data_IF_774864330797
#
_entry.id   IF_774864330797
#
_cell.length_a   1.000
_cell.length_b   1.000
_cell.length_c   1.000
_cell.angle_alpha   90.00
_cell.angle_beta   90.00
_cell.angle_gamma   90.00
#
_symmetry.space_group_name_H-M   'P 1'
#
loop_
_entity.id
_entity.type
_entity.pdbx_description
1 polymer ?
#
# COMPACT_ATOMS: atom_id res chain seq x y z
N UNK A 1 -33.56 -38.75 -6.54
CA UNK A 1 -35.01 -38.09 -6.52
C UNK A 1 -35.19 -37.89 -4.77
N UNK A 2 -35.26 -36.98 -4.55
CA UNK A 2 -35.25 -36.05 -3.14
C UNK A 2 -35.73 -34.92 -3.33
N UNK A 3 -36.74 -34.29 -3.26
CA UNK A 3 -37.92 -33.09 -3.17
C UNK A 3 -38.04 -32.82 -2.04
N UNK A 4 -37.17 -31.74 -1.07
CA UNK A 4 -37.52 -30.60 -0.11
C UNK A 4 -38.06 -29.75 -0.13
N UNK A 5 -39.83 -29.51 -0.13
CA UNK A 5 -40.04 -28.09 -0.35
C UNK A 5 -40.35 -27.80 1.14
N UNK A 6 -39.84 -26.24 1.24
CA UNK A 6 -39.77 -25.07 2.19
C UNK A 6 -40.32 -24.12 1.77
N UNK A 7 -41.49 -23.49 2.70
CA UNK A 7 -42.57 -22.55 2.58
C UNK A 7 -42.04 -21.44 2.67
N UNK A 8 -43.04 -20.52 1.27
CA UNK A 8 -43.64 -19.06 1.29
C UNK A 8 -44.19 -19.02 2.51
N UNK A 9 -44.07 -18.15 2.89
CA UNK A 9 -45.23 -16.87 3.35
C UNK A 9 -44.77 -15.94 4.59
N UNK A 10 -44.74 -14.42 3.93
CA UNK A 10 -44.10 -13.63 5.20
C UNK A 10 -44.54 -12.13 4.40
N UNK A 11 -45.10 -11.96 3.62
CA UNK A 11 -45.68 -9.91 3.64
C UNK A 11 -45.90 -9.12 4.89
N UNK A 12 -45.18 -8.17 4.53
CA UNK A 12 -45.55 -7.10 5.40
C UNK A 12 -44.57 -6.23 5.48
N UNK A 13 -44.80 -4.96 4.40
CA UNK A 13 -45.27 -4.02 4.54
C UNK A 13 -45.23 -3.16 5.14
N UNK A 14 -44.50 -2.14 5.27
CA UNK A 14 -44.71 -0.94 5.60
C UNK A 14 -43.55 0.44 5.11
N UNK A 15 -43.67 1.12 3.77
CA UNK A 15 -43.58 2.14 3.20
C UNK A 15 -44.08 3.33 4.06
N UNK A 16 -42.92 4.02 4.51
CA UNK A 16 -43.28 5.69 5.56
C UNK A 16 -42.46 6.18 4.76
N UNK A 17 -43.12 6.86 3.69
CA UNK A 17 -42.59 8.29 2.73
C UNK A 17 -42.83 9.56 3.79
N UNK A 18 -41.47 10.51 4.28
CA UNK A 18 -41.86 11.96 4.48
C UNK A 18 -40.94 12.57 4.17
N UNK A 19 -41.88 12.84 2.65
CA UNK A 19 -41.28 14.12 2.09
C UNK A 19 -41.17 15.93 3.55
N UNK A 20 -39.84 15.96 3.45
CA UNK A 20 -39.71 17.45 4.28
C UNK A 20 -39.26 18.57 3.13
N UNK A 21 -40.06 18.80 2.15
CA UNK A 21 -39.79 20.15 1.58
C UNK A 21 -39.78 21.37 2.49
N UNK A 22 -39.09 22.03 2.90
CA UNK A 22 -39.01 23.45 3.26
C UNK A 22 -38.51 24.38 1.86
N UNK A 23 -39.58 25.57 1.83
CA UNK A 23 -39.38 26.70 1.13
C UNK A 23 -37.61 27.03 1.18
N UNK A 24 -37.06 27.16 0.17
CA UNK A 24 -37.09 29.13 -0.69
C UNK A 24 -36.95 30.22 -0.36
N UNK A 25 -35.90 31.15 -0.25
CA UNK A 25 -36.30 32.63 -0.02
C UNK A 25 -34.86 32.90 -0.25
N UNK A 26 -34.10 33.52 -1.29
CA UNK A 26 -33.23 34.49 -1.31
C UNK A 26 -32.05 34.46 -2.37
N UNK A 27 -32.84 34.53 -3.76
CA UNK A 27 -31.26 35.03 -4.34
C UNK A 27 -31.04 36.33 -4.65
N UNK A 28 -29.42 36.47 -4.72
CA UNK A 28 -29.46 37.63 -5.35
C UNK A 28 -28.02 37.63 -5.98
N UNK A 29 -28.14 38.06 -7.38
CA UNK A 29 -27.27 37.79 -8.12
C UNK A 29 -26.14 38.75 -8.16
N UNK A 30 -24.93 38.07 -7.47
CA UNK A 30 -23.60 39.25 -7.38
C UNK A 30 -22.71 38.85 -8.67
N UNK A 31 -23.09 40.08 -9.79
CA UNK A 31 -22.19 40.11 -11.14
C UNK A 31 -21.02 39.31 -11.24
N UNK A 32 -20.45 39.02 -12.33
CA UNK A 32 -19.19 38.12 -12.49
C UNK A 32 -18.21 38.67 -12.50
N UNK A 33 -17.14 38.51 -11.24
CA UNK A 33 -15.69 38.87 -11.70
C UNK A 33 -15.06 38.04 -12.15
N UNK A 34 -14.33 38.98 -13.27
CA UNK A 34 -13.67 38.55 -14.40
C UNK A 34 -12.59 37.10 -14.16
N UNK A 35 -12.90 36.58 -15.36
CA UNK A 35 -12.00 35.22 -15.51
C UNK A 35 -10.40 35.66 -15.56
N UNK A 36 -10.11 35.38 -14.06
CA UNK A 36 -8.57 35.09 -13.78
C UNK A 36 -7.90 34.42 -14.91
N UNK A 37 -7.34 34.48 -15.80
CA UNK A 37 -6.39 34.54 -16.96
C UNK A 37 -5.65 33.13 -16.28
N UNK A 38 -5.66 31.91 -17.30
CA UNK A 38 -5.02 30.75 -17.42
C UNK A 38 -3.45 30.82 -16.83
N UNK A 39 -3.02 30.50 -15.68
CA UNK A 39 -2.21 30.12 -14.89
C UNK A 39 -1.69 28.93 -15.80
N UNK A 40 -1.03 29.51 -17.18
CA UNK A 40 -0.46 28.19 -18.01
C UNK A 40 0.81 27.47 -16.66
N UNK A 41 0.80 26.14 -16.92
CA UNK A 41 1.87 25.60 -15.81
C UNK A 41 3.19 25.95 -16.52
N UNK A 42 3.97 26.52 -16.15
CA UNK A 42 5.49 27.02 -16.83
C UNK A 42 6.12 25.58 -17.64
N UNK A 43 5.61 25.79 -18.78
CA UNK A 43 6.37 24.67 -19.62
C UNK A 43 7.61 25.31 -19.86
N UNK A 44 8.09 24.09 -18.76
CA UNK A 44 9.96 24.02 -18.67
C UNK A 44 10.57 24.02 -19.93
N UNK A 45 11.38 24.98 -19.60
CA UNK A 45 12.32 25.73 -20.97
C UNK A 45 13.15 24.38 -21.64
N UNK A 46 13.84 24.00 -22.68
CA UNK A 46 14.23 23.10 -22.84
C UNK A 46 16.30 23.12 -22.68
N UNK A 47 15.92 24.21 -21.62
CA UNK A 47 17.39 24.45 -21.31
C UNK A 47 16.95 23.93 -19.46
N UNK A 48 16.69 23.55 -18.73
CA UNK A 48 15.87 23.24 -17.84
C UNK A 48 16.00 21.59 -17.63
N UNK A 49 15.54 20.88 -19.07
CA UNK A 49 15.54 20.03 -19.36
C UNK A 49 17.03 19.68 -19.78
N UNK A 50 18.21 19.77 -20.51
CA UNK A 50 19.44 19.87 -20.19
C UNK A 50 20.42 20.02 -19.01
N UNK A 51 19.62 20.82 -18.02
CA UNK A 51 20.49 21.33 -16.88
C UNK A 51 20.03 19.57 -15.96
N UNK A 52 19.02 19.01 -16.22
CA UNK A 52 18.66 18.31 -15.37
C UNK A 52 19.69 17.09 -15.79
N UNK A 53 19.24 16.39 -17.29
CA UNK A 53 19.95 15.96 -17.61
C UNK A 53 21.99 15.78 -17.52
N UNK A 54 22.25 17.14 -17.38
CA UNK A 54 23.97 17.25 -17.17
C UNK A 54 23.74 17.02 -15.45
N UNK A 55 22.93 17.28 -14.22
CA UNK A 55 22.70 16.93 -13.14
C UNK A 55 23.00 15.17 -12.86
N UNK A 56 21.77 14.88 -13.61
CA UNK A 56 22.05 13.11 -13.41
C UNK A 56 22.97 12.29 -14.15
N UNK A 57 23.68 13.08 -14.71
CA UNK A 57 24.82 12.44 -15.67
C UNK A 57 25.70 12.24 -14.75
N UNK A 58 25.85 13.54 -13.62
CA UNK A 58 27.18 13.74 -13.03
C UNK A 58 26.82 13.03 -11.47
N UNK A 59 25.87 12.91 -10.99
CA UNK A 59 25.54 11.92 -10.14
C UNK A 59 25.87 10.41 -10.36
N UNK A 60 25.44 9.66 -11.62
CA UNK A 60 25.62 8.60 -12.60
C UNK A 60 27.03 7.79 -12.56
N UNK A 61 27.94 9.22 -12.53
CA UNK A 61 29.21 8.92 -12.58
C UNK A 61 30.35 9.44 -11.24
N UNK A 62 29.49 9.77 -10.35
CA UNK A 62 29.74 9.81 -8.99
C UNK A 62 29.45 8.16 -8.35
N UNK A 63 28.42 7.76 -8.80
CA UNK A 63 28.26 6.27 -8.34
C UNK A 63 29.19 5.30 -8.91
N UNK A 64 29.55 5.32 -10.01
CA UNK A 64 30.11 4.75 -10.81
C UNK A 64 31.63 4.93 -9.96
N UNK A 65 32.11 6.19 -9.63
CA UNK A 65 33.65 6.18 -9.11
C UNK A 65 33.12 5.54 -7.50
N UNK A 66 32.15 5.39 -6.87
CA UNK A 66 32.29 4.97 -5.61
C UNK A 66 32.29 3.71 -5.66
N UNK A 67 31.60 3.03 -6.52
CA UNK A 67 31.53 1.67 -6.48
C UNK A 67 32.62 0.92 -7.20
N UNK A 68 33.38 1.39 -7.78
CA UNK A 68 34.74 1.18 -8.39
C UNK A 68 36.01 1.70 -6.70
N UNK A 69 35.75 2.51 -6.32
CA UNK A 69 36.53 2.26 -4.82
C UNK A 69 36.55 1.31 -4.22
N UNK A 70 35.26 0.79 -3.84
CA UNK A 70 34.67 -0.13 -3.22
C UNK A 70 34.58 -1.76 -3.52
N UNK A 71 34.75 -1.46 -4.85
CA UNK A 71 35.43 -2.99 -5.58
C UNK A 71 36.92 -3.42 -5.90
N UNK A 72 37.59 -1.85 -5.72
CA UNK A 72 39.24 -2.22 -5.39
C UNK A 72 39.82 -2.60 -3.65
N UNK A 73 40.50 -4.05 -3.75
CA UNK A 73 40.35 -4.45 -2.37
C UNK A 73 41.48 -3.39 -1.78
N UNK A 74 41.84 -3.26 -0.52
CA UNK A 74 43.00 -2.71 -0.58
C UNK A 74 44.15 -3.15 -0.59
N UNK A 75 45.39 -2.02 -0.47
CA UNK A 75 46.70 -2.24 -1.09
C UNK A 75 47.70 -3.05 0.47
N UNK A 76 47.16 -4.23 0.16
CA UNK A 76 48.18 -5.50 0.89
C UNK A 76 49.50 -4.97 1.23
N UNK A 77 49.79 -4.25 2.83
CA UNK A 77 50.83 -3.78 3.58
C UNK A 77 51.58 -4.96 4.07
N UNK A 78 52.49 -5.54 3.30
CA UNK A 78 53.04 -6.81 3.55
C UNK A 78 54.21 -6.54 4.52
N UNK A 79 53.48 -7.23 5.99
CA UNK A 79 54.67 -7.33 6.69
C UNK A 79 54.89 -8.76 7.14
N UNK A 80 55.96 -9.11 7.13
CA UNK A 80 56.60 -10.18 6.55
C UNK A 80 56.79 -10.55 8.47
N UNK A 81 56.45 -11.72 8.96
CA UNK A 81 56.63 -12.60 10.08
C UNK A 81 55.65 -13.96 10.01
N UNK A 82 55.82 -15.08 11.25
CA UNK A 82 55.92 -16.12 10.53
C UNK A 82 54.85 -16.65 11.39
N UNK A 83 54.45 -17.89 10.39
CA UNK A 83 53.52 -18.93 10.39
C UNK A 83 53.23 -19.65 11.57
N UNK A 84 51.69 -19.18 12.04
CA UNK A 84 51.22 -20.23 12.88
C UNK A 84 49.77 -20.87 12.04
N UNK A 85 49.59 -21.64 11.60
CA UNK A 85 48.26 -22.43 10.97
C UNK A 85 46.97 -22.36 12.03
N UNK A 86 46.29 -21.75 11.21
CA UNK A 86 44.86 -22.01 11.12
C UNK A 86 43.75 -21.16 10.64
N UNK A 87 44.65 -20.86 9.15
CA UNK A 87 43.44 -19.94 8.40
C UNK A 87 42.47 -21.11 8.13
N UNK A 88 41.24 -21.04 8.87
CA UNK A 88 39.84 -21.56 8.55
C UNK A 88 39.57 -20.76 7.32
N UNK A 89 39.91 -21.72 6.05
CA UNK A 89 39.90 -21.26 4.64
C UNK A 89 38.49 -21.27 4.59
N UNK A 90 37.21 -20.08 5.42
CA UNK A 90 35.96 -20.24 4.52
C UNK A 90 35.72 -19.70 3.26
N UNK A 91 35.48 -20.78 2.57
CA UNK A 91 35.07 -20.50 1.16
C UNK A 91 35.09 -19.31 0.74
N UNK A 92 34.95 -18.31 -0.01
CA UNK A 92 34.77 -17.30 -0.74
C UNK A 92 33.11 -17.20 -1.01
N UNK A 93 32.25 -17.07 0.04
CA UNK A 93 30.60 -17.18 -0.42
C UNK A 93 30.61 -16.48 -2.20
N UNK A 94 30.57 -17.22 -3.04
CA UNK A 94 30.04 -16.65 -4.16
C UNK A 94 29.16 -15.66 -4.46
N UNK A 95 29.71 -14.52 -4.68
CA UNK A 95 28.29 -13.53 -4.65
C UNK A 95 26.74 -13.79 -5.17
N UNK A 96 26.76 -14.51 -5.58
CA UNK A 96 25.19 -15.44 -5.83
C UNK A 96 24.94 -16.16 -4.72
N UNK A 97 25.58 -17.03 -3.80
CA UNK A 97 25.13 -17.52 -2.63
C UNK A 97 24.88 -16.40 -1.97
N UNK A 98 25.69 -15.31 -1.58
CA UNK A 98 25.33 -14.04 -1.00
C UNK A 98 24.18 -13.69 -0.87
N UNK A 99 23.58 -13.38 -2.70
CA UNK A 99 22.47 -12.99 -3.19
C UNK A 99 21.51 -13.64 -2.67
N UNK A 100 21.48 -14.82 -2.90
CA UNK A 100 20.38 -16.36 -2.55
C UNK A 100 20.01 -16.23 -0.70
N UNK A 101 21.19 -16.09 0.48
CA UNK A 101 20.72 -15.91 1.41
C UNK A 101 20.10 -14.97 1.73
N UNK A 102 20.64 -13.47 1.34
CA UNK A 102 20.09 -11.91 1.38
C UNK A 102 18.65 -12.59 1.13
N UNK A 103 18.49 -12.70 0.02
CA UNK A 103 16.83 -12.67 -0.46
C UNK A 103 15.62 -14.18 0.44
N UNK A 104 16.51 -14.82 0.64
CA UNK A 104 16.22 -15.98 1.16
C UNK A 104 15.82 -15.36 2.86
N UNK A 105 16.59 -14.69 3.43
CA UNK A 105 16.11 -13.45 4.33
C UNK A 105 15.61 -12.62 4.67
N UNK A 106 15.28 -12.09 3.68
CA UNK A 106 14.19 -11.25 3.25
C UNK A 106 12.74 -11.55 2.74
N UNK A 107 12.84 -13.16 2.34
CA UNK A 107 11.57 -13.51 2.07
C UNK A 107 11.16 -14.52 3.65
N UNK A 108 11.69 -14.40 4.42
CA UNK A 108 11.79 -15.21 5.36
C UNK A 108 10.92 -13.87 6.55
N UNK A 109 11.65 -12.66 6.74
CA UNK A 109 11.04 -11.81 7.54
C UNK A 109 9.98 -11.16 6.76
N UNK A 110 9.77 -11.30 5.48
CA UNK A 110 8.48 -10.30 5.11
C UNK A 110 7.25 -11.83 5.24
N UNK A 111 7.68 -13.06 5.18
CA UNK A 111 6.58 -13.99 5.90
C UNK A 111 6.35 -13.93 7.82
N UNK A 112 7.27 -13.38 8.48
CA UNK A 112 7.38 -12.95 10.12
C UNK A 112 6.05 -11.66 10.00
N UNK A 113 6.58 -11.10 9.18
CA UNK A 113 5.40 -9.58 9.08
C UNK A 113 4.13 -10.34 9.06
N UNK A 114 4.03 -11.24 8.10
CA UNK A 114 2.39 -11.26 7.25
C UNK A 114 2.08 -12.10 8.45
N UNK A 115 2.35 -13.22 9.45
CA UNK A 115 1.88 -14.07 10.23
C UNK A 115 1.56 -12.73 11.54
N UNK A 116 2.47 -11.96 11.75
CA UNK A 116 2.17 -11.14 13.01
C UNK A 116 1.12 -10.21 12.67
N UNK A 117 0.97 -9.41 11.19
CA UNK A 117 -0.06 -8.72 10.75
C UNK A 117 -1.95 -9.76 11.14
N UNK A 118 -1.50 -10.93 10.76
CA UNK A 118 -3.06 -11.82 10.39
C UNK A 118 -3.21 -12.24 12.10
N UNK A 119 -2.01 -12.21 12.84
CA UNK A 119 -1.96 -12.58 14.47
C UNK A 119 -3.00 -11.37 15.10
N UNK A 120 -2.42 -10.09 15.00
CA UNK A 120 -2.69 -8.80 15.56
C UNK A 120 -4.70 -8.76 15.01
N UNK A 121 -4.60 -9.26 13.52
CA UNK A 121 -6.30 -8.73 12.96
C UNK A 121 -6.93 -9.92 13.72
N UNK A 122 -6.42 -11.46 13.91
CA UNK A 122 -7.42 -12.12 14.72
C UNK A 122 -7.65 -11.94 16.21
N UNK A 123 -6.82 -11.53 16.64
CA UNK A 123 -6.90 -11.27 18.15
C UNK A 123 -7.33 -10.24 18.66
N UNK A 124 -7.42 -9.43 17.83
CA UNK A 124 -8.17 -8.02 19.08
C UNK A 124 -9.31 -7.76 19.11
N UNK A 125 -9.62 -6.81 20.23
CA UNK A 125 -11.05 -6.76 20.21
C UNK A 125 -11.74 -5.78 19.57
N UNK A 126 -13.29 -5.77 19.43
CA UNK A 126 -13.84 -5.14 18.30
C UNK A 126 -14.41 -3.78 18.91
N UNK A 127 -13.98 -2.58 18.48
CA UNK A 127 -14.47 -1.55 18.73
C UNK A 127 -15.67 -1.32 17.50
N UNK A 128 -16.75 -1.95 17.88
CA UNK A 128 -18.40 -1.22 17.19
C UNK A 128 -18.37 -0.09 16.01
N UNK A 129 -17.95 1.23 17.32
CA UNK A 129 -18.25 2.28 16.59
C UNK A 129 -17.35 2.63 15.69
N UNK A 130 -15.67 2.45 16.00
CA UNK A 130 -15.11 2.77 14.90
C UNK A 130 -14.84 1.73 13.84
N UNK A 131 -15.49 0.42 14.39
CA UNK A 131 -15.26 -0.60 12.88
C UNK A 131 -16.18 -0.35 11.84
N UNK A 132 -17.61 -0.12 12.50
CA UNK A 132 -19.05 0.14 11.77
C UNK A 132 -18.67 1.26 11.16
N UNK A 133 -18.37 2.27 11.25
CA UNK A 133 -18.06 3.79 10.52
C UNK A 133 -17.03 3.55 9.34
N UNK A 134 -15.62 2.92 10.00
CA UNK A 134 -15.03 2.56 8.80
C UNK A 134 -14.98 1.70 7.71
N UNK A 135 -15.62 0.51 8.06
CA UNK A 135 -15.99 -0.12 7.47
C UNK A 135 -17.43 -0.16 6.48
N UNK A 136 -17.91 0.49 7.03
CA UNK A 136 -18.86 1.39 5.83
C UNK A 136 -18.14 2.86 5.47
N UNK A 137 -17.18 3.16 5.40
CA UNK A 137 -16.74 4.20 4.48
C UNK A 137 -16.05 3.58 3.44
N UNK A 138 -14.95 2.43 3.93
CA UNK A 138 -14.30 1.55 2.89
C UNK A 138 -15.33 1.03 2.10
N UNK A 139 -16.40 0.27 2.76
CA UNK A 139 -17.01 -0.46 1.42
C UNK A 139 -17.74 0.56 0.13
N UNK A 140 -18.38 1.98 1.09
CA UNK A 140 -18.85 3.17 -0.09
C UNK A 140 -17.67 3.44 -0.96
N UNK A 141 -16.95 3.96 -0.83
CA UNK A 141 -15.88 4.17 -1.41
C UNK A 141 -15.17 3.61 -2.29
N UNK A 142 -15.15 1.82 -2.59
CA UNK A 142 -15.30 0.70 -3.46
C UNK A 142 -16.20 0.96 -4.53
N UNK A 143 -17.51 1.79 -4.29
CA UNK A 143 -18.40 1.68 -4.97
C UNK A 143 -18.28 2.42 -6.39
N UNK A 144 -17.40 3.67 -5.79
CA UNK A 144 -16.49 5.01 -6.25
C UNK A 144 -16.18 4.98 -7.70
N UNK A 145 -16.38 5.51 -8.91
CA UNK A 145 -15.09 5.31 -10.05
C UNK A 145 -14.00 5.30 -9.72
N UNK A 146 -13.18 5.67 -8.90
CA UNK A 146 -11.81 5.61 -7.98
C UNK A 146 -11.37 4.32 -7.99
N UNK A 147 -12.11 3.53 -7.75
CA UNK A 147 -11.83 1.76 -7.74
C UNK A 147 -12.45 1.21 -8.95
N UNK A 148 -12.53 1.20 -10.01
CA UNK A 148 -12.37 0.67 -11.11
C UNK A 148 -11.23 -0.55 -11.58
N UNK A 149 -11.83 -1.70 -11.88
CA UNK A 149 -11.17 -2.91 -11.52
C UNK A 149 -10.65 -3.13 -10.30
N UNK A 150 -10.82 -2.73 -9.64
CA UNK A 150 -10.90 -3.30 -8.22
C UNK A 150 -12.19 -3.82 -7.33
N UNK A 151 -12.32 -5.19 -6.81
CA UNK A 151 -13.87 -5.13 -5.70
C UNK A 151 -13.25 -5.56 -4.93
N UNK A 152 -13.60 -4.94 -3.67
CA UNK A 152 -14.05 -5.17 -2.33
C UNK A 152 -14.62 -6.58 -2.02
N UNK A 153 -14.28 -7.50 -1.49
CA UNK A 153 -14.91 -8.82 -1.26
C UNK A 153 -15.22 -8.78 0.29
N UNK A 154 -14.23 -8.39 1.10
CA UNK A 154 -14.59 -8.84 2.28
C UNK A 154 -13.64 -7.56 3.32
N UNK A 155 -14.36 -6.99 4.12
CA UNK A 155 -13.68 -5.54 4.96
C UNK A 155 -13.76 -6.20 6.87
N UNK A 156 -13.03 -6.25 7.43
CA UNK A 156 -12.74 -6.29 9.15
C UNK A 156 -12.47 -5.71 9.10
N UNK A 157 -12.60 -4.67 10.45
CA UNK A 157 -12.25 -3.34 11.00
C UNK A 157 -12.38 -3.96 12.65
N UNK A 158 -11.54 -4.18 13.54
CA UNK A 158 -11.06 -4.39 14.64
C UNK A 158 -10.90 -3.58 16.00
N UNK A 159 -9.68 -2.88 16.81
CA UNK A 159 -10.12 -1.94 17.28
C UNK A 159 -8.95 -0.88 16.72
N UNK A 160 -7.61 -1.64 16.36
CA UNK A 160 -6.63 -0.45 15.70
C UNK A 160 -6.40 -1.06 14.59
N UNK A 161 -6.94 -1.66 13.73
CA UNK A 161 -6.69 -2.53 12.63
C UNK A 161 -7.97 -2.98 11.60
N UNK A 162 -7.90 -2.46 10.10
CA UNK A 162 -8.55 -3.18 9.40
C UNK A 162 -7.76 -4.33 8.52
N UNK A 163 -8.87 -5.02 8.03
CA UNK A 163 -8.20 -5.87 7.02
C UNK A 163 -9.74 -6.05 6.37
N UNK A 164 -8.70 -5.85 4.62
CA UNK A 164 -9.67 -5.51 3.54
C UNK A 164 -9.20 -6.87 2.87
N UNK A 165 -10.08 -7.48 1.78
CA UNK A 165 -9.51 -8.57 0.74
C UNK A 165 -10.42 -8.23 -0.18
N UNK A 166 -9.54 -7.73 -1.26
CA UNK A 166 -9.80 -6.84 -2.91
C UNK A 166 -9.18 -7.92 -3.71
N UNK A 167 -9.92 -8.39 -4.79
CA UNK A 167 -9.87 -9.05 -6.10
C UNK A 167 -9.70 -7.77 -7.25
N UNK A 168 -8.73 -8.14 -8.24
CA UNK A 168 -8.51 -7.24 -8.97
C UNK A 168 -8.79 -7.97 -10.22
N UNK A 169 -9.14 -6.54 -11.28
CA UNK A 169 -9.40 -7.51 -12.82
C UNK A 169 -7.93 -7.73 -13.49
N UNK A 170 -6.63 -6.72 -12.90
CA UNK A 170 -5.78 -7.21 -13.50
C UNK A 170 -4.44 -6.47 -12.42
N UNK A 171 -3.36 -6.29 -12.81
CA UNK A 171 -1.90 -6.17 -12.37
C UNK A 171 -2.40 -4.62 -12.50
N UNK A 172 -2.77 -3.86 -13.18
CA UNK A 172 -2.59 -2.33 -13.08
C UNK A 172 -3.61 -1.79 -12.01
N UNK A 173 -4.69 -2.52 -11.87
CA UNK A 173 -5.53 -2.10 -10.81
C UNK A 173 -5.24 -2.37 -9.51
N UNK A 174 -4.48 -3.38 -8.97
CA UNK A 174 -3.74 -4.00 -8.29
C UNK A 174 -2.72 -3.07 -7.46
N UNK A 175 -1.94 -2.70 -8.46
CA UNK A 175 -0.80 -1.21 -8.68
C UNK A 175 -1.17 -0.01 -7.59
N UNK A 176 -2.38 0.38 -8.53
CA UNK A 176 -3.31 1.50 -7.84
C UNK A 176 -3.85 1.67 -6.62
N UNK A 177 -4.22 0.51 -6.20
CA UNK A 177 -5.13 0.27 -5.05
C UNK A 177 -4.55 0.67 -3.85
N UNK A 178 -3.39 0.88 -3.38
CA UNK A 178 -2.47 1.58 -2.45
C UNK A 178 -2.58 3.12 -2.22
N UNK A 179 -2.37 3.23 -3.45
CA UNK A 179 -2.79 4.96 -3.71
C UNK A 179 -3.86 5.86 -3.71
N UNK A 180 -4.53 4.85 -4.53
CA UNK A 180 -6.25 5.12 -3.98
C UNK A 180 -7.23 5.09 -2.79
N UNK A 181 -6.72 3.82 -1.99
CA UNK A 181 -7.27 3.85 -0.73
C UNK A 181 -6.16 4.86 0.23
N UNK A 182 -5.46 5.38 0.67
CA UNK A 182 -4.80 6.59 1.24
C UNK A 182 -5.35 7.70 0.59
N UNK A 183 -6.10 7.95 -0.62
CA UNK A 183 -7.19 9.76 -0.92
C UNK A 183 -7.94 8.97 -0.43
N UNK A 184 -8.54 8.10 0.00
CA UNK A 184 -10.13 8.32 0.73
C UNK A 184 -10.32 9.28 2.26
N UNK A 185 -11.13 10.03 1.69
CA UNK A 185 -11.26 11.15 2.49
C UNK A 185 -11.48 10.42 4.03
N UNK A 186 -11.06 10.31 5.09
CA UNK A 186 -11.05 9.57 6.35
C UNK A 186 -10.37 8.73 7.10
N UNK A 187 -9.86 7.94 5.65
CA UNK A 187 -9.26 7.08 5.55
C UNK A 187 -7.16 8.12 6.20
N UNK A 188 -7.25 7.84 7.56
CA UNK A 188 -5.40 8.84 7.73
C UNK A 188 -4.71 7.98 8.58
N UNK A 189 -4.58 6.38 8.04
CA UNK A 189 -4.11 5.36 8.64
C UNK A 189 -2.49 4.93 7.67
N UNK A 190 -1.55 4.19 8.56
CA UNK A 190 -0.75 3.68 7.83
C UNK A 190 -1.71 2.28 6.94
N UNK A 191 -1.07 2.06 5.94
CA UNK A 191 -1.37 0.75 4.96
C UNK A 191 -0.78 0.12 4.34
N UNK A 192 -0.50 -1.68 4.53
CA UNK A 192 -0.01 -2.32 3.71
C UNK A 192 -0.55 -3.06 2.76
N UNK A 193 -0.62 -3.31 1.69
CA UNK A 193 -1.02 -3.85 0.50
C UNK A 193 0.10 -5.44 0.68
N UNK A 194 -0.50 -6.71 0.38
CA UNK A 194 0.41 -8.11 0.32
C UNK A 194 -0.70 -8.83 -0.82
N UNK A 195 -0.08 -8.93 -1.70
CA UNK A 195 -0.57 -9.30 -3.08
C UNK A 195 -0.60 -10.84 -3.03
N UNK A 196 -1.76 -11.50 -3.50
CA UNK A 196 -1.99 -12.86 -3.07
C UNK A 196 -2.29 -13.29 -4.73
N UNK A 197 -1.94 -14.72 -4.87
CA UNK A 197 -2.42 -15.25 -6.11
C UNK A 197 -3.23 -16.49 -5.76
N UNK A 198 -4.54 -16.27 -5.74
CA UNK A 198 -4.94 -17.59 -5.30
C UNK A 198 -5.56 -18.47 -6.49
N UNK A 199 -5.17 -19.67 -7.35
CA UNK A 199 -5.90 -19.63 -7.59
C UNK A 199 -5.86 -19.31 -9.64
N UNK A 200 -5.14 -17.72 -9.41
CA UNK A 200 -4.76 -17.25 -11.22
C UNK A 200 -5.61 -15.99 -10.96
N UNK A 201 -6.29 -15.86 -10.12
CA UNK A 201 -6.79 -14.53 -9.04
C UNK A 201 -6.13 -13.22 -9.13
N UNK A 202 -5.68 -12.45 -9.64
CA UNK A 202 -5.50 -11.05 -9.07
C UNK A 202 -6.47 -10.80 -7.58
N UNK A 203 -5.53 -11.09 -6.35
CA UNK A 203 -5.87 -10.31 -5.02
C UNK A 203 -4.99 -10.11 -4.12
N UNK A 204 -5.74 -9.04 -3.42
CA UNK A 204 -4.63 -8.23 -2.57
C UNK A 204 -5.18 -8.13 -0.80
N UNK A 205 -4.43 -8.61 -0.06
CA UNK A 205 -5.11 -8.43 1.06
C UNK A 205 -4.58 -7.15 1.80
N UNK A 206 -4.97 -6.39 2.45
CA UNK A 206 -4.32 -5.06 2.70
C UNK A 206 -5.09 -4.50 4.36
N UNK A 207 -3.93 -4.56 4.75
CA UNK A 207 -3.88 -3.78 6.38
C UNK A 207 -3.79 -2.52 6.74
N UNK A 208 -5.03 -1.97 6.96
CA UNK A 208 -4.98 -0.22 7.22
C UNK A 208 -5.13 -0.43 8.65
N UNK A 209 -4.25 0.39 9.52
CA UNK A 209 -4.05 0.73 11.12
C UNK A 209 -5.50 1.78 11.31
N UNK A 210 -5.63 2.15 12.31
CA UNK A 210 -6.51 3.67 12.49
C UNK A 210 -5.43 4.70 12.45
N UNK A 211 -6.18 6.17 12.49
CA UNK A 211 -5.76 6.80 12.54
C UNK A 211 -4.69 7.25 13.56
N UNK A 212 -3.63 7.83 13.51
CA UNK A 212 -2.66 7.88 14.78
C UNK A 212 -1.73 6.57 15.34
N UNK A 213 -2.47 5.13 14.48
CA UNK A 213 -1.82 4.01 14.93
C UNK A 213 -0.95 3.58 14.18
N UNK A 214 0.60 3.05 14.70
CA UNK A 214 1.86 1.98 14.10
C UNK A 214 0.83 0.65 13.62
N UNK A 215 1.44 0.27 12.88
CA UNK A 215 1.35 -1.59 12.34
C UNK A 215 2.16 -2.03 12.94
N UNK A 216 1.97 -3.09 13.33
CA UNK A 216 2.97 -3.90 14.63
C UNK A 216 4.30 -3.93 14.43
N UNK A 217 4.49 -4.10 13.47
CA UNK A 217 6.11 -4.44 12.82
C UNK A 217 6.74 -2.87 12.55
N UNK A 218 6.30 -1.85 12.73
CA UNK A 218 6.99 -0.87 12.49
C UNK A 218 7.43 -0.22 13.87
N UNK A 219 7.12 -0.98 15.16
CA UNK A 219 7.73 -0.75 16.72
C UNK A 219 8.87 -1.34 17.08
N UNK A 220 9.60 -2.19 15.40
CA UNK A 220 10.86 -3.00 15.79
C UNK A 220 11.52 -2.03 15.66
N UNK A 221 12.95 -1.77 16.46
CA UNK A 221 14.21 -1.28 16.26
C UNK A 221 15.25 -1.55 15.39
#
# INVERSE_FOLDING_TARGET
>A
MSKVRWGVLGLAGAAVATAGVWSIWGETPREPAAPSALATPPRSAPADLAQEVRALRAELDALRRQQGALAQPPPTSVVEAPAREASEQRPPVSGEQARAAAEQARLERVREIDAELEAAANTEPRDADWAGRTESLVTESFRGPSFTGSRLTRVECRTHLCTLEVEHDGHEARAELLSLLLKVPGIQGQAVLRPRNDGGRWSSRVYLSRAGEDLPFTRRP
#
